data_IF_711446925796
#
_entry.id   IF_711446925796
#
_cell.length_a   1.000
_cell.length_b   1.000
_cell.length_c   1.000
_cell.angle_alpha   90.00
_cell.angle_beta   90.00
_cell.angle_gamma   90.00
#
_symmetry.space_group_name_H-M   'P 1'
#
loop_
_entity.id
_entity.type
_entity.pdbx_description
1 polymer ?
#
# COMPACT_ATOMS: atom_id res chain seq x y z
N UNK A 1 -67.07 -39.50 32.28
CA UNK A 1 -67.50 -38.99 33.50
C UNK A 1 -67.29 -37.96 33.71
N UNK A 2 -67.88 -37.05 34.17
CA UNK A 2 -68.21 -35.99 35.73
C UNK A 2 -66.46 -35.23 35.50
N UNK A 3 -66.89 -33.87 35.26
CA UNK A 3 -67.97 -33.10 35.78
C UNK A 3 -67.45 -32.12 36.93
N UNK A 4 -67.51 -30.35 36.20
CA UNK A 4 -67.92 -29.63 37.33
C UNK A 4 -67.13 -28.77 38.03
N UNK A 5 -66.25 -27.76 38.27
CA UNK A 5 -66.83 -26.73 38.35
C UNK A 5 -66.48 -24.93 38.45
N UNK A 6 -67.32 -24.37 38.04
CA UNK A 6 -67.63 -23.06 38.44
C UNK A 6 -66.93 -22.08 40.04
N UNK A 7 -66.32 -21.15 39.62
CA UNK A 7 -66.98 -19.71 40.75
C UNK A 7 -66.44 -18.79 40.15
N UNK A 8 -67.01 -18.03 39.78
CA UNK A 8 -67.45 -16.72 39.65
C UNK A 8 -66.98 -16.04 41.09
N UNK A 9 -65.86 -14.11 41.01
CA UNK A 9 -66.43 -13.76 42.24
C UNK A 9 -66.09 -12.28 41.41
N UNK A 10 -67.03 -11.34 41.04
CA UNK A 10 -66.53 -9.69 40.51
C UNK A 10 -66.14 -9.36 42.38
N UNK A 11 -65.26 -8.17 41.86
CA UNK A 11 -64.88 -7.26 42.97
C UNK A 11 -64.78 -5.73 41.97
N UNK A 12 -65.57 -5.23 41.92
CA UNK A 12 -65.42 -3.64 41.16
C UNK A 12 -64.72 -2.74 42.70
N UNK A 13 -63.84 -1.77 42.16
CA UNK A 13 -63.09 -0.92 43.26
C UNK A 13 -62.60 0.28 41.97
N UNK A 14 -63.39 1.20 42.36
CA UNK A 14 -62.93 2.58 41.55
C UNK A 14 -61.60 2.98 42.28
N UNK A 15 -61.12 4.42 42.06
CA UNK A 15 -60.81 5.59 42.08
C UNK A 15 -58.91 5.06 42.18
N UNK A 16 -58.25 6.00 41.84
CA UNK A 16 -57.88 7.35 41.50
C UNK A 16 -56.63 8.03 40.40
N UNK A 17 -56.65 8.82 39.87
CA UNK A 17 -55.89 9.39 39.07
C UNK A 17 -54.65 9.84 40.11
N UNK A 18 -53.43 10.09 39.48
CA UNK A 18 -52.19 10.89 39.65
C UNK A 18 -51.16 10.47 38.82
N UNK A 19 -50.96 11.51 37.78
CA UNK A 19 -50.18 11.97 36.47
C UNK A 19 -49.06 11.44 36.98
N UNK A 20 -48.02 10.68 36.49
CA UNK A 20 -46.63 10.60 36.19
C UNK A 20 -46.08 10.57 35.00
N UNK A 21 -45.79 11.60 34.31
CA UNK A 21 -45.49 11.50 33.13
C UNK A 21 -43.74 11.19 32.99
N UNK A 22 -43.45 9.48 32.72
CA UNK A 22 -42.53 9.25 32.05
C UNK A 22 -42.16 9.66 31.17
N UNK A 23 -41.63 10.18 30.85
CA UNK A 23 -40.71 10.74 29.60
C UNK A 23 -39.68 9.44 29.30
N UNK A 24 -40.59 8.91 28.63
CA UNK A 24 -39.25 7.72 27.54
C UNK A 24 -38.45 8.42 26.68
N UNK A 25 -37.16 8.44 27.44
CA UNK A 25 -35.80 8.42 27.07
C UNK A 25 -35.60 7.58 25.83
N UNK A 26 -36.55 7.80 24.89
CA UNK A 26 -35.46 6.76 23.32
C UNK A 26 -33.97 6.66 24.05
N UNK A 27 -33.52 6.05 23.96
CA UNK A 27 -32.09 4.88 23.82
C UNK A 27 -31.96 5.58 22.70
N UNK A 28 -31.55 6.19 21.36
CA UNK A 28 -31.42 6.16 20.14
C UNK A 28 -30.07 4.88 20.01
N UNK A 29 -29.56 3.92 19.57
CA UNK A 29 -28.55 3.11 19.68
C UNK A 29 -27.26 3.83 18.84
N UNK A 30 -26.48 4.52 19.67
CA UNK A 30 -25.20 5.21 19.76
C UNK A 30 -25.09 4.68 17.90
N UNK A 31 -25.10 5.56 16.96
CA UNK A 31 -23.99 4.70 15.59
C UNK A 31 -23.17 4.72 16.37
N UNK A 32 -22.34 4.07 16.14
CA UNK A 32 -20.72 3.74 16.28
C UNK A 32 -20.53 4.03 14.78
N UNK A 33 -20.03 5.15 14.74
CA UNK A 33 -19.34 5.47 13.71
C UNK A 33 -17.93 4.21 13.21
N UNK A 34 -18.88 3.56 12.28
CA UNK A 34 -17.76 2.32 11.86
C UNK A 34 -16.49 3.38 11.53
N UNK A 35 -15.56 3.19 12.20
CA UNK A 35 -13.87 3.52 12.05
C UNK A 35 -13.43 2.39 10.42
N UNK A 36 -13.39 3.46 9.47
CA UNK A 36 -12.95 2.92 8.30
C UNK A 36 -11.69 2.01 8.66
N UNK A 37 -12.35 0.69 8.53
CA UNK A 37 -11.52 -0.40 8.44
C UNK A 37 -10.16 -0.59 7.35
N UNK A 38 -9.06 0.06 8.23
CA UNK A 38 -7.94 0.36 7.26
C UNK A 38 -7.49 -1.15 6.76
N UNK A 39 -7.48 -0.74 5.48
CA UNK A 39 -7.36 -2.13 4.85
C UNK A 39 -5.72 -2.60 4.95
N UNK A 40 -5.60 -4.08 4.85
CA UNK A 40 -4.45 -4.83 5.23
C UNK A 40 -2.83 -3.97 4.21
N UNK A 41 -2.08 -4.21 4.98
CA UNK A 41 -1.11 -3.44 4.06
C UNK A 41 -0.84 -4.26 2.34
N UNK A 42 -0.75 -4.16 1.48
CA UNK A 42 -0.22 -4.65 0.44
C UNK A 42 -0.20 -3.82 -1.02
N UNK A 43 -0.18 -4.39 -2.63
CA UNK A 43 0.22 -3.60 -3.53
C UNK A 43 -1.76 -4.53 -4.17
N UNK A 44 -2.17 -3.09 -5.03
CA UNK A 44 -3.24 -3.68 -5.98
C UNK A 44 -2.54 -3.58 -7.44
N UNK A 45 -3.32 -4.23 -8.36
CA UNK A 45 -2.54 -3.95 -9.49
C UNK A 45 -3.67 -4.47 -10.30
N UNK A 46 -3.95 -3.15 -11.29
CA UNK A 46 -5.23 -3.09 -12.09
C UNK A 46 -4.57 -3.00 -13.66
N UNK A 47 -5.34 -3.76 -14.77
CA UNK A 47 -4.84 -3.78 -15.50
C UNK A 47 -5.89 -2.13 -16.59
N UNK A 48 -5.53 -1.63 -17.15
CA UNK A 48 -5.92 -0.62 -17.89
C UNK A 48 -6.87 -1.42 -19.22
N UNK A 49 -8.02 -0.99 -19.36
CA UNK A 49 -9.22 -1.02 -20.47
C UNK A 49 -8.09 -1.67 -21.50
N UNK A 50 -8.44 -3.15 -22.26
CA UNK A 50 -8.37 -3.91 -23.06
C UNK A 50 -8.05 -2.56 -24.58
N UNK A 51 -9.39 -1.53 -24.67
CA UNK A 51 -9.79 -0.60 -25.46
C UNK A 51 -8.42 0.18 -25.58
N UNK A 52 -8.03 0.55 -24.80
CA UNK A 52 -6.69 2.04 -24.93
C UNK A 52 -5.98 1.26 -25.94
N UNK A 53 -5.55 2.59 -26.74
CA UNK A 53 -5.01 2.32 -27.87
C UNK A 53 -3.36 2.46 -27.68
N UNK A 54 -2.62 3.13 -26.59
CA UNK A 54 -1.65 2.84 -25.92
C UNK A 54 -1.77 1.83 -24.25
N UNK A 55 -2.25 0.41 -24.27
CA UNK A 55 -1.83 -0.49 -23.37
C UNK A 55 -0.50 -0.14 -22.70
N UNK A 56 -0.05 1.12 -21.78
CA UNK A 56 1.10 1.51 -21.64
C UNK A 56 1.29 0.86 -20.32
N UNK A 57 1.19 -0.60 -19.84
CA UNK A 57 1.17 -0.87 -18.68
C UNK A 57 0.58 -1.12 -17.45
N UNK A 58 0.41 -1.70 -16.16
CA UNK A 58 -0.35 -2.13 -15.57
C UNK A 58 -0.19 -0.72 -14.55
N UNK A 59 -1.36 -0.31 -13.82
CA UNK A 59 -1.54 0.47 -12.83
C UNK A 59 -1.43 -0.07 -11.23
N UNK A 60 -0.59 0.19 -10.69
CA UNK A 60 0.20 -0.29 -9.30
C UNK A 60 -0.40 0.51 -8.29
N UNK A 61 -1.00 0.76 -7.24
CA UNK A 61 -1.20 0.84 -6.39
C UNK A 61 -0.55 0.48 -4.94
N UNK A 62 -0.25 1.00 -4.12
CA UNK A 62 -0.28 0.54 -2.36
C UNK A 62 -0.91 0.95 -1.23
N UNK A 63 -1.46 0.14 -0.38
CA UNK A 63 -2.24 0.59 0.94
C UNK A 63 -1.56 0.33 1.80
N UNK A 64 -0.89 1.07 2.73
CA UNK A 64 -0.81 1.02 4.25
C UNK A 64 0.65 0.53 4.21
N UNK A 65 1.67 0.31 3.47
CA UNK A 65 3.02 -0.44 2.93
C UNK A 65 3.58 0.65 4.22
N UNK A 66 3.75 1.91 4.51
CA UNK A 66 4.42 2.45 5.27
C UNK A 66 3.98 2.57 6.51
N UNK A 67 2.39 2.35 6.83
CA UNK A 67 1.32 2.43 8.26
C UNK A 67 1.86 1.58 9.32
N UNK A 68 2.72 2.34 10.51
CA UNK A 68 3.13 1.71 11.53
C UNK A 68 3.75 2.53 12.58
N UNK A 69 3.36 2.30 13.82
CA UNK A 69 4.28 3.39 14.74
C UNK A 69 5.25 3.20 14.20
N UNK A 70 6.23 1.66 14.48
CA UNK A 70 7.83 2.12 14.53
C UNK A 70 8.34 2.00 13.41
N UNK A 71 7.58 2.09 12.17
CA UNK A 71 8.56 2.49 10.81
C UNK A 71 8.51 4.18 10.95
N UNK A 72 6.98 4.92 11.42
CA UNK A 72 7.30 6.23 11.40
C UNK A 72 8.31 6.45 13.23
N UNK A 73 8.31 6.19 13.74
CA UNK A 73 9.33 6.20 14.97
C UNK A 73 10.59 6.21 14.41
N UNK A 74 11.26 5.21 13.68
CA UNK A 74 12.07 5.26 12.62
C UNK A 74 12.66 6.35 11.24
N UNK A 75 11.83 6.59 10.95
CA UNK A 75 11.64 7.87 9.96
C UNK A 75 12.04 8.91 10.51
N UNK A 76 11.49 9.63 11.96
CA UNK A 76 11.71 10.36 12.89
C UNK A 76 12.72 10.17 13.67
N UNK A 77 13.39 9.51 13.84
CA UNK A 77 15.21 9.05 13.74
C UNK A 77 15.83 9.19 13.19
N UNK A 78 15.11 9.73 11.76
CA UNK A 78 16.66 9.80 9.90
C UNK A 78 16.77 8.48 9.69
N UNK A 79 16.03 7.74 9.78
CA UNK A 79 16.08 6.64 9.19
C UNK A 79 15.12 6.21 7.90
N UNK A 80 15.64 6.61 6.47
CA UNK A 80 14.42 6.58 5.51
C UNK A 80 13.87 5.42 5.33
N UNK A 81 13.21 5.46 4.88
CA UNK A 81 12.12 3.99 4.46
C UNK A 81 12.41 3.71 2.74
N UNK A 82 12.66 2.38 2.51
CA UNK A 82 12.97 2.21 0.56
C UNK A 82 11.93 1.47 0.72
N UNK A 83 11.08 1.58 -0.60
CA UNK A 83 10.27 0.86 -1.36
C UNK A 83 10.47 0.52 -2.52
N UNK A 84 11.08 -0.89 -2.42
CA UNK A 84 11.46 -1.02 -4.08
C UNK A 84 10.71 -2.14 -4.97
N UNK A 85 10.09 -1.55 -5.54
CA UNK A 85 9.47 -2.29 -6.66
C UNK A 85 10.12 -2.68 -8.11
N UNK A 86 9.40 -4.19 -8.26
CA UNK A 86 9.57 -4.72 -9.57
C UNK A 86 8.40 -5.21 -10.49
N UNK A 87 8.22 -4.61 -12.03
CA UNK A 87 7.11 -5.14 -12.57
C UNK A 87 7.70 -6.57 -13.63
N UNK A 88 6.96 -7.19 -13.57
CA UNK A 88 7.10 -8.23 -15.04
C UNK A 88 6.38 -8.90 -15.77
N UNK A 89 6.81 -8.49 -17.17
CA UNK A 89 5.37 -8.85 -17.80
C UNK A 89 5.85 -10.33 -18.41
N UNK A 90 5.00 -11.52 -18.10
CA UNK A 90 5.45 -12.62 -18.64
C UNK A 90 4.20 -13.23 -19.48
N UNK A 91 5.32 -13.52 -20.74
CA UNK A 91 4.07 -14.64 -21.43
C UNK A 91 3.91 -16.07 -21.56
N UNK A 92 2.66 -16.62 -21.30
CA UNK A 92 2.52 -17.81 -21.01
C UNK A 92 2.81 -18.45 -22.68
N UNK A 93 3.75 -19.23 -22.92
CA UNK A 93 4.04 -19.88 -24.88
C UNK A 93 3.96 -21.81 -24.48
N UNK A 94 2.67 -22.19 -23.96
CA UNK A 94 2.68 -23.28 -23.99
C UNK A 94 3.17 -24.05 -22.34
N UNK A 95 4.47 -25.02 -22.40
CA UNK A 95 4.93 -25.70 -21.41
C UNK A 95 5.57 -24.64 -20.12
N UNK A 96 5.69 -23.59 -20.23
CA UNK A 96 6.71 -22.84 -19.81
C UNK A 96 6.26 -21.06 -20.04
N UNK A 97 6.37 -20.06 -18.96
CA UNK A 97 5.95 -18.94 -18.76
C UNK A 97 7.54 -18.34 -18.90
N UNK A 98 7.00 -17.15 -19.80
CA UNK A 98 8.25 -16.47 -20.05
C UNK A 98 8.80 -15.01 -19.55
N UNK A 99 9.55 -14.65 -18.93
CA UNK A 99 9.45 -12.89 -18.74
C UNK A 99 9.87 -12.67 -20.05
N UNK A 100 9.22 -11.44 -20.65
CA UNK A 100 9.06 -10.87 -21.77
C UNK A 100 9.72 -9.65 -21.36
N UNK A 101 9.97 -8.97 -20.37
CA UNK A 101 9.99 -7.68 -20.03
C UNK A 101 9.83 -7.12 -18.57
N UNK A 102 10.92 -6.60 -17.77
CA UNK A 102 11.26 -6.33 -16.64
C UNK A 102 10.92 -5.01 -16.68
N UNK A 103 10.53 -3.87 -15.62
CA UNK A 103 10.69 -2.54 -14.90
C UNK A 103 10.81 -2.41 -13.42
N UNK A 104 11.64 -1.84 -13.35
CA UNK A 104 12.03 -1.36 -11.41
C UNK A 104 12.05 -0.25 -10.90
N UNK A 105 11.55 0.34 -10.08
CA UNK A 105 11.84 1.86 -9.74
C UNK A 105 11.90 1.89 -8.06
N UNK A 106 12.41 2.94 -7.59
CA UNK A 106 12.36 3.03 -5.67
C UNK A 106 11.59 4.02 -5.48
N UNK A 107 10.55 4.22 -4.58
CA UNK A 107 10.70 5.63 -3.90
C UNK A 107 11.13 5.28 -1.84
N UNK A 108 11.56 6.57 -1.94
CA UNK A 108 12.26 6.71 -0.46
C UNK A 108 11.01 7.84 -0.01
N UNK A 109 10.93 7.51 1.31
CA UNK A 109 10.04 8.50 2.33
C UNK A 109 11.83 8.94 3.28
N UNK A 110 11.78 10.22 3.51
CA UNK A 110 12.44 10.41 4.27
C UNK A 110 11.91 11.83 5.29
N UNK A 111 12.57 11.58 6.40
CA UNK A 111 11.92 12.64 7.85
C UNK A 111 12.49 13.34 7.17
N UNK A 112 12.54 14.98 7.74
CA UNK A 112 13.56 16.08 7.36
C UNK A 112 13.41 16.53 9.06
N UNK A 113 14.59 16.58 9.86
CA UNK A 113 14.06 17.33 11.21
C UNK A 113 14.13 18.64 11.58
N UNK A 114 14.90 19.39 11.02
CA UNK A 114 14.49 20.88 10.43
C UNK A 114 13.65 21.26 9.74
N UNK A 115 13.11 21.14 9.12
CA UNK A 115 11.48 21.30 8.79
C UNK A 115 10.51 20.68 9.02
N UNK A 116 10.79 19.64 9.95
CA UNK A 116 9.56 18.70 10.62
C UNK A 116 8.85 17.97 9.31
N UNK A 117 9.05 17.95 8.16
CA UNK A 117 8.49 17.24 7.01
C UNK A 117 8.88 15.95 6.70
N UNK A 118 8.42 15.44 5.74
CA UNK A 118 8.67 13.93 5.43
C UNK A 118 8.29 14.55 3.65
N UNK A 119 9.70 14.09 3.14
CA UNK A 119 10.10 14.04 1.78
C UNK A 119 9.66 12.55 0.82
N UNK A 120 8.95 13.20 -0.52
CA UNK A 120 8.61 11.98 -0.73
C UNK A 120 9.41 11.67 -2.12
N UNK A 121 10.22 11.13 -2.57
CA UNK A 121 10.75 10.81 -3.64
C UNK A 121 10.74 9.78 -4.84
N UNK A 122 10.32 9.21 -6.01
CA UNK A 122 10.72 8.10 -6.86
C UNK A 122 11.85 8.34 -7.77
N UNK A 123 12.28 6.90 -7.99
CA UNK A 123 13.24 6.70 -8.81
C UNK A 123 12.69 6.03 -9.36
N UNK A 124 13.30 6.03 -11.37
CA UNK A 124 13.13 5.08 -12.30
C UNK A 124 14.49 5.67 -13.35
N UNK A 125 14.81 4.73 -12.97
CA UNK A 125 16.37 4.73 -13.79
C UNK A 125 17.00 5.45 -13.13
N UNK A 126 17.85 6.37 -13.70
CA UNK A 126 18.53 7.62 -13.44
C UNK A 126 17.28 8.81 -13.27
N UNK A 127 16.16 8.79 -13.02
CA UNK A 127 15.42 9.79 -13.16
C UNK A 127 15.03 10.00 -11.92
N UNK A 128 15.19 11.31 -11.12
CA UNK A 128 14.23 11.27 -9.56
C UNK A 128 13.68 12.04 -9.84
N UNK A 129 12.01 11.60 -9.77
CA UNK A 129 10.66 12.77 -9.57
C UNK A 129 10.17 12.76 -7.92
N UNK A 130 10.24 14.29 -7.62
CA UNK A 130 9.66 14.88 -6.39
C UNK A 130 8.19 14.24 -6.11
N UNK A 131 7.53 13.75 -5.46
CA UNK A 131 6.31 12.91 -5.17
C UNK A 131 5.97 14.30 -4.16
N UNK A 132 6.58 15.14 -3.50
CA UNK A 132 6.07 15.74 -2.57
C UNK A 132 6.71 15.99 -1.07
N UNK A 133 6.82 17.31 -0.34
CA UNK A 133 6.97 17.49 0.96
C UNK A 133 5.73 17.66 1.44
N UNK A 134 5.70 17.11 2.74
CA UNK A 134 4.54 17.02 3.75
C UNK A 134 4.73 16.87 5.08
N UNK A 135 3.93 17.72 5.83
CA UNK A 135 3.95 18.26 7.47
C UNK A 135 3.76 16.87 8.13
N UNK A 136 2.26 16.13 7.43
CA UNK A 136 1.65 14.92 7.86
C UNK A 136 1.94 13.81 7.76
N UNK A 137 2.55 12.84 8.22
CA UNK A 137 3.09 11.57 8.15
C UNK A 137 1.93 10.60 7.57
N UNK A 138 0.35 10.95 7.19
CA UNK A 138 -0.79 10.70 6.66
C UNK A 138 -0.20 11.03 5.27
N UNK A 139 -0.54 12.52 5.05
CA UNK A 139 -0.22 12.74 3.63
C UNK A 139 0.82 12.46 2.89
N UNK A 140 1.84 11.85 3.31
CA UNK A 140 3.16 11.34 3.00
C UNK A 140 3.28 9.66 2.60
N UNK A 141 2.26 9.03 3.16
CA UNK A 141 1.69 7.69 3.11
C UNK A 141 0.34 7.80 1.76
N UNK A 142 -0.59 8.71 1.79
CA UNK A 142 -1.19 8.88 0.67
C UNK A 142 -1.01 9.52 -0.79
N UNK A 143 0.67 10.24 -0.36
CA UNK A 143 1.52 10.21 -1.59
C UNK A 143 2.42 9.03 -2.41
N UNK A 144 2.74 8.05 -1.13
CA UNK A 144 3.29 6.47 -1.24
C UNK A 144 1.65 5.69 -2.21
N UNK A 145 0.75 5.80 -1.81
CA UNK A 145 0.06 5.42 -1.99
C UNK A 145 -0.73 5.51 -3.66
N UNK A 146 -0.18 6.96 -3.68
CA UNK A 146 -0.81 7.34 -5.44
C UNK A 146 -0.70 6.31 -6.83
N UNK A 147 -1.92 5.93 -7.18
CA UNK A 147 -1.30 5.12 -8.68
C UNK A 147 -0.33 5.66 -9.50
N UNK A 148 0.39 4.22 -9.47
CA UNK A 148 1.54 4.79 -10.41
C UNK A 148 1.36 3.58 -12.22
N UNK A 149 1.76 4.32 -12.66
CA UNK A 149 1.73 3.18 -14.24
C UNK A 149 3.31 3.01 -14.84
N UNK A 150 3.79 2.27 -14.75
CA UNK A 150 5.28 2.07 -14.97
C UNK A 150 5.30 1.73 -16.21
N UNK A 151 6.47 2.88 -17.21
CA UNK A 151 6.28 2.05 -18.43
C UNK A 151 6.95 0.91 -19.28
N UNK A 152 5.43 -0.44 -19.14
CA UNK A 152 6.02 -1.71 -19.37
C UNK A 152 4.43 -1.99 -19.77
N UNK A 153 4.82 -1.87 -21.20
CA UNK A 153 3.51 -2.01 -22.31
C UNK A 153 3.18 -3.53 -22.79
N UNK A 154 2.37 -3.95 -22.30
CA UNK A 154 2.23 -5.50 -23.11
C UNK A 154 2.31 -5.42 -24.75
N UNK A 155 2.27 -6.56 -24.91
CA UNK A 155 2.90 -6.88 -26.25
C UNK A 155 1.86 -7.12 -27.09
N UNK A 156 1.87 -6.60 -28.43
CA UNK A 156 0.93 -7.51 -29.23
C UNK A 156 1.23 -8.75 -29.55
N UNK A 157 0.76 -9.63 -28.81
CA UNK A 157 1.33 -11.64 -28.96
C UNK A 157 -0.03 -12.25 -29.39
N UNK A 158 -0.15 -13.56 -29.52
CA UNK A 158 -1.04 -14.63 -29.97
C UNK A 158 -1.38 -15.08 -28.48
N UNK A 159 0.24 -15.03 -27.52
CA UNK A 159 0.52 -15.35 -26.08
C UNK A 159 -0.13 -14.69 -25.22
N UNK A 160 -0.44 -15.27 -23.93
CA UNK A 160 -1.51 -14.93 -23.17
C UNK A 160 -0.61 -14.20 -22.22
N UNK A 161 -0.88 -13.15 -21.75
CA UNK A 161 0.26 -11.94 -20.50
C UNK A 161 -0.15 -11.98 -19.62
N UNK A 162 0.54 -11.77 -18.60
CA UNK A 162 0.33 -11.15 -17.50
C UNK A 162 1.33 -10.54 -16.72
N UNK A 163 0.91 -9.85 -15.21
CA UNK A 163 2.54 -8.91 -14.90
C UNK A 163 2.45 -9.70 -13.35
N UNK A 164 3.77 -9.78 -12.60
CA UNK A 164 3.29 -10.24 -11.55
C UNK A 164 4.27 -8.57 -11.09
N UNK A 165 3.62 -8.66 -9.49
CA UNK A 165 4.49 -6.65 -9.20
C UNK A 165 4.85 -7.25 -8.00
N UNK A 166 6.23 -7.23 -7.24
CA UNK A 166 6.55 -7.29 -5.96
C UNK A 166 7.07 -5.71 -5.51
N UNK A 167 6.72 -5.67 -4.58
CA UNK A 167 7.45 -4.75 -3.24
C UNK A 167 7.95 -5.11 -2.00
N UNK A 168 9.46 -4.60 -1.67
CA UNK A 168 9.93 -4.87 -0.82
C UNK A 168 9.91 -3.49 0.00
N UNK A 169 9.72 -3.13 1.00
CA UNK A 169 9.90 -1.92 1.93
C UNK A 169 10.93 -2.15 3.01
N UNK A 170 11.69 -1.90 3.15
CA UNK A 170 12.78 -1.49 3.76
C UNK A 170 13.35 -0.09 4.80
N UNK A 171 13.93 -0.56 5.87
CA UNK A 171 14.58 0.80 6.57
C UNK A 171 16.40 1.45 6.07
N UNK A 172 16.12 1.69 5.54
CA UNK A 172 17.79 2.49 4.72
C UNK A 172 18.80 2.53 6.19
N UNK A 173 19.94 1.98 6.44
CA UNK A 173 20.87 2.25 7.25
C UNK A 173 21.55 4.10 7.20
N UNK A 174 22.00 4.59 8.30
CA UNK A 174 22.69 5.69 8.03
C UNK A 174 23.65 6.01 7.54
N UNK A 175 24.31 4.79 7.15
CA UNK A 175 25.89 4.86 6.21
C UNK A 175 25.57 4.70 4.71
N UNK A 176 24.13 4.48 4.46
CA UNK A 176 23.67 4.06 2.99
C UNK A 176 23.01 5.47 2.74
N UNK A 177 22.38 5.90 3.41
CA UNK A 177 21.74 7.47 3.58
C UNK A 177 23.18 8.14 2.95
N UNK A 178 24.09 8.19 3.39
CA UNK A 178 25.42 9.15 2.63
C UNK A 178 25.62 8.68 1.56
N UNK A 179 25.51 7.59 1.08
CA UNK A 179 25.84 6.92 -0.63
C UNK A 179 24.52 7.40 -1.46
N UNK A 180 23.22 7.40 -0.97
CA UNK A 180 21.86 7.88 -1.24
C UNK A 180 21.55 9.42 -1.57
N UNK A 181 22.28 10.06 -0.69
CA UNK A 181 22.53 11.54 -1.11
C UNK A 181 23.32 11.96 -2.36
N UNK A 182 25.00 11.14 -1.78
CA UNK A 182 25.46 11.77 -2.77
C UNK A 182 24.95 11.25 -4.18
N UNK A 183 24.27 9.80 -4.58
CA UNK A 183 23.91 9.40 -5.98
C UNK A 183 22.59 10.93 -6.11
N UNK A 184 22.02 11.18 -4.92
CA UNK A 184 20.59 12.33 -5.49
C UNK A 184 21.23 13.40 -5.82
N UNK A 185 22.25 13.51 -5.55
CA UNK A 185 23.45 15.02 -5.83
C UNK A 185 24.00 15.01 -7.32
N UNK A 186 23.68 13.39 -7.79
CA UNK A 186 24.21 13.36 -8.72
C UNK A 186 25.78 13.36 -9.00
N UNK A 187 26.43 13.21 -7.39
CA UNK A 187 27.78 13.44 -7.35
C UNK A 187 28.41 11.84 -7.86
N UNK A 188 27.68 10.53 -7.85
CA UNK A 188 27.85 8.94 -8.00
C UNK A 188 27.54 8.95 -9.58
N UNK A 189 28.59 8.95 -10.54
CA UNK A 189 28.11 8.49 -11.95
C UNK A 189 28.42 7.06 -11.59
N UNK A 190 27.09 5.99 -11.56
CA UNK A 190 26.88 4.60 -11.97
C UNK A 190 28.09 3.89 -12.39
N UNK A 191 29.49 3.80 -11.80
CA UNK A 191 30.58 2.70 -12.60
C UNK A 191 29.94 1.28 -12.75
N UNK A 192 28.93 1.12 -13.38
CA UNK A 192 28.58 0.13 -13.60
C UNK A 192 27.39 0.47 -15.00
N UNK A 193 29.17 0.23 -16.44
CA UNK A 193 28.09 -0.06 -17.88
C UNK A 193 27.53 -1.38 -17.43
N UNK A 194 25.57 -1.66 -17.30
CA UNK A 194 25.10 -2.59 -17.23
C UNK A 194 23.53 -2.07 -17.14
N UNK A 195 22.39 -2.41 -17.69
CA UNK A 195 20.96 -2.35 -17.46
C UNK A 195 20.66 -2.55 -16.23
N UNK A 196 21.13 -1.88 -14.93
CA UNK A 196 20.85 -2.47 -13.39
C UNK A 196 20.41 -0.74 -12.99
N UNK A 197 19.09 -0.48 -12.53
CA UNK A 197 18.93 0.16 -11.99
C UNK A 197 19.48 0.55 -10.73
N UNK A 198 20.91 1.44 -10.45
CA UNK A 198 21.36 1.84 -9.51
C UNK A 198 20.85 2.02 -7.80
N UNK A 199 19.17 2.68 -8.15
CA UNK A 199 18.24 2.03 -6.40
C UNK A 199 18.40 0.57 -6.33
N UNK A 200 18.24 -0.12 -7.56
CA UNK A 200 17.87 -1.99 -7.27
C UNK A 200 19.10 -2.00 -7.07
N UNK A 201 20.17 -1.95 -7.18
CA UNK A 201 21.66 -2.39 -6.71
C UNK A 201 22.00 -2.14 -5.68
N UNK A 202 21.91 -0.60 -4.67
CA UNK A 202 21.86 -0.28 -3.49
C UNK A 202 20.92 -1.08 -2.52
N UNK A 203 19.83 -1.59 -3.22
CA UNK A 203 18.99 -1.97 -1.90
C UNK A 203 19.04 -3.82 -1.69
N UNK A 204 20.28 -4.24 -2.69
CA UNK A 204 20.63 -5.83 -2.98
C UNK A 204 21.85 -6.03 -1.74
N UNK A 205 22.69 -4.69 -1.90
CA UNK A 205 23.86 -4.68 -0.89
C UNK A 205 23.52 -4.42 0.79
N UNK A 206 22.19 -3.57 0.62
CA UNK A 206 21.64 -2.70 1.86
C UNK A 206 20.94 -3.50 2.67
N UNK A 207 20.26 -4.09 1.91
CA UNK A 207 19.05 -5.77 2.34
C UNK A 207 19.89 -6.62 3.17
N UNK A 208 21.21 -6.98 3.25
CA UNK A 208 21.92 -7.78 3.86
C UNK A 208 22.29 -7.06 4.94
N UNK A 209 23.04 -5.88 4.83
CA UNK A 209 22.98 -4.97 6.30
C UNK A 209 22.55 -4.72 7.36
N UNK A 210 21.06 -4.26 6.85
CA UNK A 210 19.99 -3.29 7.49
C UNK A 210 19.34 -4.92 8.37
N UNK A 211 19.17 -5.84 7.72
CA UNK A 211 18.58 -7.01 8.16
C UNK A 211 18.98 -7.45 9.37
N UNK A 212 20.34 -7.11 9.82
CA UNK A 212 21.48 -7.50 10.45
C UNK A 212 21.89 -7.17 11.69
N UNK A 213 21.78 -5.30 11.39
CA UNK A 213 22.02 -4.25 11.98
C UNK A 213 21.21 -3.92 13.16
N UNK A 214 20.08 -4.01 12.77
CA UNK A 214 18.16 -2.98 12.92
C UNK A 214 17.24 -3.79 13.56
N UNK A 215 17.56 -5.42 13.30
CA UNK A 215 16.13 -6.43 13.45
C UNK A 215 15.21 -5.51 12.39
N UNK A 216 15.50 -5.36 11.53
CA UNK A 216 14.40 -4.45 10.68
C UNK A 216 13.63 -5.51 9.67
N UNK A 217 12.32 -5.30 9.81
CA UNK A 217 11.45 -6.03 9.29
C UNK A 217 11.02 -5.67 7.41
N UNK A 218 11.94 -6.62 7.26
CA UNK A 218 11.55 -6.53 5.73
C UNK A 218 10.26 -7.23 5.25
N UNK A 219 9.70 -6.38 4.58
CA UNK A 219 8.07 -6.90 4.55
C UNK A 219 8.14 -6.71 3.12
N UNK A 220 7.75 -7.71 2.20
CA UNK A 220 7.57 -8.17 0.78
C UNK A 220 5.97 -8.25 0.59
N UNK A 221 5.72 -7.85 -0.25
CA UNK A 221 4.10 -7.90 -0.90
C UNK A 221 4.53 -8.21 -2.23
N UNK A 222 3.68 -9.57 -2.92
CA UNK A 222 3.65 -9.92 -4.57
C UNK A 222 1.63 -9.76 -4.71
N UNK A 223 1.47 -9.27 -6.08
CA UNK A 223 0.56 -9.28 -6.52
C UNK A 223 0.91 -9.87 -7.93
N UNK A 224 -0.32 -10.68 -8.58
CA UNK A 224 -0.24 -11.13 -9.62
C UNK A 224 -1.57 -10.76 -10.60
N UNK A 225 -1.33 -10.29 -11.89
CA UNK A 225 -2.56 -9.97 -12.48
C UNK A 225 -3.49 -11.26 -12.80
N UNK A 226 -4.39 -10.90 -13.57
CA UNK A 226 -5.32 -12.40 -14.19
C UNK A 226 -4.64 -12.20 -15.66
N UNK A 227 -4.83 -13.21 -16.33
CA UNK A 227 -4.09 -13.80 -17.60
C UNK A 227 -4.75 -12.86 -18.58
N UNK A 228 -4.46 -11.93 -19.15
CA UNK A 228 -5.12 -11.33 -20.69
C UNK A 228 -4.33 -11.31 -21.84
N UNK A 229 -5.36 -10.55 -22.92
CA UNK A 229 -4.90 -10.64 -24.36
C UNK A 229 -4.52 -9.16 -25.08
N UNK A 230 -3.28 -8.38 -25.48
CA UNK A 230 -3.61 -7.50 -26.39
C UNK A 230 -4.33 -7.74 -27.64
N UNK A 231 -6.08 -7.16 -28.09
CA UNK A 231 -6.32 -7.42 -29.34
C UNK A 231 -5.16 -6.75 -30.45
N UNK A 232 -5.76 -6.60 -31.81
CA UNK A 232 -5.30 -6.88 -32.70
C UNK A 232 -5.37 -5.03 -33.03
#
# INVERSE_FOLDING_TARGET
MRTLGTAIVLALGLATDIGAQQSASRDTPGRTEAQPAQSAPGIDVSLPPSSSPNYAGPVVRTANVIAGADLRKLLQNGFPAHLSYRADLWSRSGWFDDVESTVEWDVVVRYEPLTKTYRVARFVGDRAENLGRFERYEDAQAAVARPYQPPLPARRTRSRQYYIVVLDVEVISMSDLDELERWLRGELRPAVRGKRNPGTALGRGISTLATRLLGGEKRRYEQRTETFRVGK
#
